data_IF_810284871668
#
_entry.id   IF_810284871668
#
_cell.length_a   1.000
_cell.length_b   1.000
_cell.length_c   1.000
_cell.angle_alpha   90.00
_cell.angle_beta   90.00
_cell.angle_gamma   90.00
#
_symmetry.space_group_name_H-M   'P 1'
#
loop_
_entity.id
_entity.type
_entity.pdbx_description
1 polymer ?
#
# COMPACT_ATOMS: atom_id res chain seq x y z
N UNK A 1 16.13 -7.43 39.50
CA UNK A 1 16.00 -8.19 38.41
C UNK A 1 14.00 -8.24 37.95
N UNK A 2 13.99 -7.11 36.83
CA UNK A 2 12.53 -7.13 36.31
C UNK A 2 12.44 -8.14 35.35
N UNK A 3 11.69 -8.45 35.02
CA UNK A 3 11.49 -9.83 33.96
C UNK A 3 10.81 -8.58 33.19
N UNK A 4 11.49 -8.42 32.34
CA UNK A 4 10.35 -8.19 31.03
C UNK A 4 10.10 -9.12 30.33
N UNK A 5 8.59 -8.64 30.46
CA UNK A 5 7.70 -9.45 30.26
C UNK A 5 7.89 -9.11 28.18
N UNK A 6 8.00 -10.38 27.44
CA UNK A 6 7.89 -10.54 26.11
C UNK A 6 6.17 -10.53 25.97
N UNK A 7 6.16 -9.08 25.55
CA UNK A 7 4.91 -8.73 24.74
C UNK A 7 4.59 -9.71 23.65
N UNK A 8 4.17 -10.86 23.41
CA UNK A 8 3.65 -11.47 22.30
C UNK A 8 2.40 -10.83 21.39
N UNK A 9 3.33 -9.84 20.48
CA UNK A 9 2.44 -9.32 19.12
C UNK A 9 2.35 -10.51 18.46
N UNK A 10 0.69 -11.21 18.60
CA UNK A 10 0.42 -11.58 17.87
C UNK A 10 0.03 -10.52 16.56
N UNK A 11 0.51 -10.79 15.55
CA UNK A 11 0.07 -10.38 13.87
C UNK A 11 -1.08 -10.63 13.97
N UNK A 12 -1.83 -9.70 13.28
CA UNK A 12 -3.40 -9.62 12.78
C UNK A 12 -3.60 -9.95 11.52
N UNK A 13 -4.02 -11.66 11.39
CA UNK A 13 -4.18 -11.91 9.95
C UNK A 13 -5.28 -10.66 9.09
N UNK A 14 -4.93 -10.22 8.00
CA UNK A 14 -5.69 -9.45 7.57
C UNK A 14 -6.96 -10.45 6.18
N UNK A 15 -6.15 -11.16 5.11
CA UNK A 15 -6.61 -12.08 4.28
C UNK A 15 -5.88 -13.13 4.21
N UNK A 16 -6.50 -14.48 3.38
CA UNK A 16 -5.89 -15.36 2.54
C UNK A 16 -6.34 -15.20 1.48
N UNK A 17 -5.39 -15.19 0.12
CA UNK A 17 -6.12 -15.03 -1.04
C UNK A 17 -7.48 -15.90 -1.85
N UNK A 18 -6.82 -17.02 -1.14
CA UNK A 18 -7.63 -18.56 -1.62
C UNK A 18 -8.86 -18.41 -1.19
N UNK A 19 -9.12 -17.56 -0.20
CA UNK A 19 -10.85 -17.53 -0.04
C UNK A 19 -11.32 -16.19 -0.90
N UNK A 20 -10.55 -15.34 -1.87
CA UNK A 20 -10.94 -14.26 -2.26
C UNK A 20 -11.00 -14.86 -3.82
N UNK A 21 -10.09 -15.68 -4.61
CA UNK A 21 -9.52 -16.18 -5.46
C UNK A 21 -9.56 -17.11 -5.89
N UNK A 22 -9.75 -18.16 -6.78
CA UNK A 22 -9.24 -19.22 -6.82
C UNK A 22 -7.75 -19.08 -7.81
N UNK A 23 -6.95 -19.66 -7.13
CA UNK A 23 -5.58 -19.10 -7.56
C UNK A 23 -4.95 -20.10 -8.62
N UNK A 24 -5.31 -21.18 -8.32
CA UNK A 24 -5.63 -22.10 -9.82
C UNK A 24 -6.08 -21.54 -11.08
N UNK A 25 -6.92 -20.88 -10.72
CA UNK A 25 -7.22 -20.21 -12.16
C UNK A 25 -6.92 -18.54 -12.57
N UNK A 26 -5.45 -18.16 -11.92
CA UNK A 26 -5.47 -17.02 -12.22
C UNK A 26 -4.84 -16.75 -13.48
N UNK A 27 -4.87 -17.64 -14.44
CA UNK A 27 -4.00 -17.63 -15.49
C UNK A 27 -5.30 -17.77 -16.56
N UNK A 28 -6.83 -18.02 -15.78
CA UNK A 28 -8.11 -17.92 -16.59
C UNK A 28 -8.57 -16.07 -16.73
N UNK A 29 -8.66 -15.71 -18.09
CA UNK A 29 -8.85 -14.06 -17.52
C UNK A 29 -10.40 -13.89 -17.77
N UNK A 30 -11.26 -14.97 -18.13
CA UNK A 30 -12.47 -14.91 -18.05
C UNK A 30 -13.08 -14.78 -16.29
N UNK A 31 -12.30 -15.70 -15.66
CA UNK A 31 -12.77 -15.99 -14.69
C UNK A 31 -12.18 -15.14 -13.26
N UNK A 32 -11.21 -14.24 -13.37
CA UNK A 32 -10.66 -13.10 -13.24
C UNK A 32 -11.35 -11.77 -13.86
N UNK A 33 -12.13 -11.47 -14.88
CA UNK A 33 -12.83 -10.46 -15.12
C UNK A 33 -14.34 -10.80 -14.19
N UNK A 34 -14.70 -12.09 -14.34
CA UNK A 34 -15.90 -12.16 -13.30
C UNK A 34 -16.13 -11.88 -11.93
N UNK A 35 -14.53 -11.94 -11.27
CA UNK A 35 -14.27 -11.80 -9.98
C UNK A 35 -13.74 -10.42 -9.77
N UNK A 36 -13.71 -9.63 -11.05
CA UNK A 36 -13.47 -7.86 -10.86
C UNK A 36 -12.22 -8.02 -11.02
N UNK A 37 -11.26 -8.86 -11.22
CA UNK A 37 -9.60 -8.82 -10.91
C UNK A 37 -9.22 -8.86 -12.36
N UNK A 38 -7.40 -7.77 -12.22
CA UNK A 38 -7.35 -7.84 -13.50
C UNK A 38 -5.53 -8.72 -12.87
N UNK A 39 -5.31 -8.90 -13.75
CA UNK A 39 -3.51 -9.48 -13.31
C UNK A 39 -2.48 -8.74 -14.65
N UNK A 40 -1.70 -8.28 -13.74
CA UNK A 40 -0.73 -7.82 -14.55
C UNK A 40 0.69 -8.09 -14.52
N UNK A 41 1.04 -9.30 -15.38
CA UNK A 41 2.53 -9.96 -15.88
C UNK A 41 3.34 -9.42 -16.46
N UNK A 42 4.64 -8.51 -15.71
CA UNK A 42 5.31 -7.94 -16.27
C UNK A 42 6.68 -8.99 -17.48
N UNK A 43 6.74 -8.51 -18.83
CA UNK A 43 7.57 -9.23 -19.57
C UNK A 43 9.09 -10.02 -18.59
N UNK A 44 9.07 -11.13 -18.54
CA UNK A 44 10.46 -11.89 -17.89
C UNK A 44 10.73 -11.72 -16.29
N UNK A 45 9.13 -11.17 -15.82
CA UNK A 45 9.24 -11.09 -14.42
C UNK A 45 8.62 -13.00 -13.68
N UNK A 46 8.90 -13.57 -12.77
CA UNK A 46 8.51 -14.29 -11.85
C UNK A 46 7.02 -13.77 -11.02
N UNK A 47 6.77 -12.83 -11.21
CA UNK A 47 6.02 -11.66 -10.22
C UNK A 47 4.88 -11.31 -11.16
N UNK A 48 3.75 -11.39 -10.77
CA UNK A 48 2.19 -10.74 -11.49
C UNK A 48 1.79 -9.98 -10.55
N UNK A 49 0.86 -8.81 -10.54
CA UNK A 49 0.38 -7.94 -9.83
C UNK A 49 -0.99 -8.38 -10.22
N UNK A 50 -1.67 -8.59 -8.79
CA UNK A 50 -3.42 -8.68 -9.16
C UNK A 50 -3.64 -7.54 -8.37
N UNK A 51 -5.08 -6.90 -8.83
CA UNK A 51 -5.73 -5.46 -8.56
C UNK A 51 -7.40 -5.86 -9.16
N UNK A 52 -7.48 -4.88 -8.43
CA UNK A 52 -9.55 -5.03 -8.69
C UNK A 52 -9.72 -3.80 -9.87
N UNK A 53 -10.89 -4.31 -10.49
CA UNK A 53 -10.86 -3.10 -11.14
C UNK A 53 -12.11 -2.17 -10.88
N UNK A 54 -11.42 -0.97 -10.96
CA UNK A 54 -12.35 0.19 -10.08
C UNK A 54 -14.03 -0.15 -10.61
N UNK A 55 -14.34 -0.07 -11.78
CA UNK A 55 -15.91 0.15 -12.80
C UNK A 55 -16.34 -1.34 -11.58
N UNK A 56 -15.76 -2.38 -11.85
CA UNK A 56 -16.23 -3.53 -11.31
C UNK A 56 -16.60 -3.34 -9.70
N UNK A 57 -15.50 -3.31 -9.04
CA UNK A 57 -15.76 -3.07 -7.41
C UNK A 57 -16.94 -1.40 -7.22
N UNK A 58 -17.07 -0.86 -8.15
CA UNK A 58 -17.78 0.59 -8.01
C UNK A 58 -19.58 -0.46 -8.42
N UNK A 59 -19.34 -1.05 -9.16
CA UNK A 59 -20.83 -1.44 -9.56
C UNK A 59 -21.22 -3.27 -8.80
N UNK A 60 -20.64 -3.18 -7.77
CA UNK A 60 -20.83 -4.56 -6.71
C UNK A 60 -21.65 -4.02 -5.58
N UNK A 61 -22.81 -4.76 -5.90
CA UNK A 61 -24.14 -4.38 -4.79
C UNK A 61 -23.60 -4.63 -3.57
N UNK A 62 -23.12 -6.29 -3.74
CA UNK A 62 -22.88 -6.75 -2.28
C UNK A 62 -21.83 -6.43 -1.54
N UNK A 63 -21.63 -6.03 -0.31
CA UNK A 63 -21.17 -5.34 0.50
C UNK A 63 -19.73 -6.27 0.89
N UNK A 64 -19.87 -7.93 1.02
CA UNK A 64 -19.36 -8.63 1.62
C UNK A 64 -18.18 -8.80 0.73
N UNK A 65 -18.89 -8.85 -0.59
CA UNK A 65 -18.13 -9.38 -1.82
C UNK A 65 -16.82 -8.45 -2.35
N UNK A 66 -17.57 -6.99 -2.27
CA UNK A 66 -17.28 -5.74 -2.46
C UNK A 66 -15.89 -5.48 -1.82
N UNK A 67 -16.08 -5.63 -0.30
CA UNK A 67 -14.92 -5.76 0.53
C UNK A 67 -13.70 -6.60 0.16
N UNK A 68 -14.21 -7.96 0.19
CA UNK A 68 -13.15 -9.11 -0.28
C UNK A 68 -12.38 -8.90 -1.25
N UNK A 69 -12.68 -8.15 -2.06
CA UNK A 69 -12.49 -7.49 -3.39
C UNK A 69 -10.96 -6.45 -3.24
N UNK A 70 -11.61 -5.70 -2.31
CA UNK A 70 -11.32 -4.08 -1.95
C UNK A 70 -9.54 -4.86 -1.32
N UNK A 71 -9.13 -6.14 -0.97
CA UNK A 71 -8.23 -6.61 -0.41
C UNK A 71 -7.23 -6.82 -1.77
N UNK A 72 -7.43 -6.93 -3.16
CA UNK A 72 -6.85 -7.33 -4.26
C UNK A 72 -6.44 -6.01 -4.50
N UNK A 73 -5.88 -5.26 -3.82
CA UNK A 73 -5.80 -3.17 -4.27
C UNK A 73 -4.71 -3.40 -5.18
N UNK A 74 -3.68 -3.91 -4.54
CA UNK A 74 -2.04 -4.40 -5.51
C UNK A 74 -1.65 -5.71 -4.72
N UNK A 75 -2.06 -7.09 -5.44
CA UNK A 75 -1.11 -8.26 -4.69
C UNK A 75 0.14 -8.73 -5.80
N UNK A 76 1.26 -8.70 -4.90
CA UNK A 76 2.50 -9.47 -5.83
C UNK A 76 2.44 -10.32 -5.00
N UNK A 77 2.24 -11.68 -6.61
CA UNK A 77 2.20 -12.75 -6.44
C UNK A 77 3.58 -13.64 -6.83
N UNK A 78 4.31 -14.40 -6.32
CA UNK A 78 5.05 -15.18 -6.81
C UNK A 78 5.06 -16.04 -7.63
N UNK A 79 5.22 -16.26 -8.81
CA UNK A 79 4.64 -17.22 -9.71
C UNK A 79 4.82 -18.49 -9.64
N UNK A 80 6.35 -18.61 -9.39
CA UNK A 80 6.71 -19.59 -8.91
C UNK A 80 7.12 -20.80 -7.59
N UNK A 81 7.09 -19.87 -6.79
CA UNK A 81 6.66 -20.11 -5.03
C UNK A 81 5.37 -20.19 -4.68
N UNK A 82 4.71 -19.85 -5.56
CA UNK A 82 3.11 -19.78 -5.60
C UNK A 82 2.37 -18.93 -4.31
N UNK A 83 3.29 -17.97 -3.91
CA UNK A 83 3.24 -17.25 -2.86
C UNK A 83 3.25 -15.40 -2.47
N UNK A 84 2.38 -14.74 -2.07
CA UNK A 84 2.06 -13.81 -1.73
C UNK A 84 3.68 -13.35 -1.52
N UNK A 85 4.03 -12.21 -2.03
CA UNK A 85 5.30 -11.05 -1.61
C UNK A 85 5.37 -9.77 -0.96
N UNK A 86 4.09 -9.35 -1.34
CA UNK A 86 3.67 -7.95 -0.70
C UNK A 86 2.35 -7.89 -1.04
N UNK A 87 1.81 -7.10 -0.64
CA UNK A 87 0.36 -5.79 -0.69
C UNK A 87 0.29 -4.74 -0.44
N UNK A 88 -1.03 -4.43 -0.87
CA UNK A 88 -1.60 -2.77 -0.45
C UNK A 88 -2.67 -2.86 0.59
N UNK A 89 -2.33 -1.64 1.70
CA UNK A 89 -3.70 -1.76 2.34
C UNK A 89 -5.00 -1.72 1.50
N UNK A 90 -5.78 -2.57 2.34
CA UNK A 90 -7.24 -2.74 1.69
C UNK A 90 -8.06 -1.25 0.81
N UNK A 91 -8.67 -1.26 -0.36
CA UNK A 91 -9.30 -0.13 -0.28
C UNK A 91 -10.30 0.07 0.68
N UNK A 92 -10.65 1.60 1.09
CA UNK A 92 -11.18 1.74 1.79
C UNK A 92 -12.87 1.90 1.06
N UNK A 93 -13.63 1.90 1.95
CA UNK A 93 -15.10 1.65 2.62
C UNK A 93 -15.64 2.73 2.51
N UNK A 94 -16.62 3.65 1.82
CA UNK A 94 -17.80 5.01 1.51
C UNK A 94 -18.58 4.43 2.36
N UNK A 95 -18.85 4.84 4.32
CA UNK A 95 -19.70 4.46 4.99
C UNK A 95 -20.62 5.43 4.29
N UNK A 96 -21.05 5.82 3.60
CA UNK A 96 -22.22 6.63 2.89
C UNK A 96 -23.23 6.17 2.54
N UNK A 97 -22.51 4.83 1.46
CA UNK A 97 -22.97 3.80 1.00
C UNK A 97 -23.55 3.00 1.65
N UNK A 98 -23.50 2.99 2.92
CA UNK A 98 -23.80 1.86 4.24
C UNK A 98 -25.49 1.73 4.37
N UNK A 99 -26.39 0.81 4.51
CA UNK A 99 -27.95 0.97 4.85
C UNK A 99 -27.77 1.57 6.47
N UNK A 100 -28.63 1.76 6.85
CA UNK A 100 -28.68 2.24 8.51
C UNK A 100 -28.55 0.63 9.05
N UNK A 101 -29.14 -0.03 8.58
CA UNK A 101 -29.10 -1.58 9.47
C UNK A 101 -27.17 -2.08 9.48
N UNK A 102 -26.72 -1.53 8.30
CA UNK A 102 -25.32 -1.78 8.31
C UNK A 102 -24.56 -1.31 9.22
N UNK A 103 -24.44 0.27 9.26
CA UNK A 103 -24.22 1.06 10.36
C UNK A 103 -24.49 1.14 11.62
N UNK A 104 -26.17 0.17 12.41
CA UNK A 104 -26.20 -0.20 13.28
C UNK A 104 -25.50 -1.64 13.77
N UNK A 105 -25.45 -2.26 12.36
CA UNK A 105 -24.79 -3.77 13.08
C UNK A 105 -23.16 -3.88 12.96
N UNK A 106 -22.75 -2.12 13.08
CA UNK A 106 -21.23 -1.98 13.22
C UNK A 106 -21.06 -1.88 14.71
N UNK A 107 -20.90 -2.48 15.30
CA UNK A 107 -20.37 -2.42 17.04
C UNK A 107 -18.88 -2.15 16.56
N UNK A 108 -18.88 -0.97 17.10
CA UNK A 108 -17.46 -0.18 17.20
C UNK A 108 -16.55 -1.01 18.70
N UNK A 109 -15.57 -1.05 17.99
CA UNK A 109 -14.56 -2.17 19.21
C UNK A 109 -13.82 -1.12 19.51
N UNK A 110 -13.69 -1.13 21.21
CA UNK A 110 -12.87 -0.63 22.06
C UNK A 110 -11.80 0.12 21.33
N UNK A 111 -11.09 -0.67 20.37
CA UNK A 111 -9.89 -0.45 19.50
C UNK A 111 -10.33 0.18 18.68
N UNK A 112 -11.31 1.26 18.13
CA UNK A 112 -10.88 2.61 17.06
C UNK A 112 -9.25 3.16 16.86
N UNK A 113 -8.95 2.96 16.12
CA UNK A 113 -7.32 3.48 15.48
C UNK A 113 -7.68 4.90 14.83
N UNK A 114 -7.37 6.15 15.03
CA UNK A 114 -7.84 7.06 13.98
C UNK A 114 -6.02 7.61 13.32
N UNK A 115 -5.87 7.30 12.08
CA UNK A 115 -4.60 7.50 11.46
C UNK A 115 -4.61 8.82 10.10
N UNK A 116 -3.38 9.55 10.17
CA UNK A 116 -3.60 10.44 9.36
C UNK A 116 -3.79 9.91 8.06
N UNK A 117 -4.44 10.15 6.58
CA UNK A 117 -4.71 9.90 5.54
C UNK A 117 -3.53 10.80 4.65
N UNK A 118 -2.48 10.38 4.57
CA UNK A 118 -1.45 11.15 3.57
C UNK A 118 -1.58 11.15 2.35
N UNK A 119 -1.64 12.47 1.71
CA UNK A 119 -2.06 12.15 0.27
C UNK A 119 -0.40 11.83 -0.60
N UNK A 120 -0.65 11.03 -1.54
CA UNK A 120 0.62 10.99 -2.43
C UNK A 120 0.01 9.82 -3.07
N UNK A 121 1.45 9.39 -4.07
CA UNK A 121 1.59 7.99 -4.16
C UNK A 121 2.23 6.74 -3.38
N UNK A 122 1.28 5.79 -4.09
CA UNK A 122 1.40 4.48 -2.82
C UNK A 122 2.51 3.78 -4.09
N UNK A 123 4.05 3.18 -2.79
CA UNK A 123 4.71 2.13 -3.39
C UNK A 123 4.98 1.48 -2.28
N UNK A 124 4.98 0.13 -2.83
CA UNK A 124 4.99 -1.14 -2.25
C UNK A 124 6.45 -1.74 -2.45
N UNK A 125 7.00 -1.92 -1.63
CA UNK A 125 8.55 -2.55 -1.19
C UNK A 125 8.90 -3.60 -0.80
N UNK A 126 9.23 -4.74 -1.24
CA UNK A 126 9.52 -6.04 -0.30
C UNK A 126 11.08 -6.63 -0.63
N UNK A 127 11.51 -7.55 -0.49
CA UNK A 127 12.82 -8.64 -0.72
C UNK A 127 12.41 -9.60 -1.25
N UNK A 128 13.43 -9.76 -2.53
CA UNK A 128 13.70 -10.87 -2.82
C UNK A 128 15.33 -11.79 -2.53
N UNK A 129 14.80 -12.68 -1.60
CA UNK A 129 15.82 -13.39 -0.90
C UNK A 129 16.77 -14.34 -2.20
N UNK A 130 16.16 -14.28 -2.99
CA UNK A 130 16.94 -15.28 -3.82
C UNK A 130 17.66 -14.58 -5.05
N UNK A 131 17.76 -13.11 -5.34
CA UNK A 131 18.23 -12.00 -6.09
C UNK A 131 19.04 -11.32 -5.21
N UNK A 132 18.63 -11.19 -3.67
CA UNK A 132 19.07 -10.73 -2.76
C UNK A 132 18.71 -9.00 -3.07
N UNK A 133 17.72 -8.93 -3.34
CA UNK A 133 17.10 -7.33 -4.01
C UNK A 133 15.83 -6.95 -3.34
N UNK A 134 15.81 -5.77 -3.05
CA UNK A 134 14.84 -4.40 -2.90
C UNK A 134 14.04 -4.79 -4.07
N UNK A 135 12.77 -4.77 -4.12
CA UNK A 135 11.65 -4.20 -4.98
C UNK A 135 10.80 -3.26 -5.06
N UNK A 136 10.42 -2.45 -5.85
CA UNK A 136 9.30 -1.64 -6.09
C UNK A 136 8.79 -1.40 -6.78
N UNK A 137 7.00 -1.72 -6.67
CA UNK A 137 5.84 -1.44 -7.17
C UNK A 137 4.83 -0.24 -7.01
N UNK A 138 4.41 0.58 -7.94
CA UNK A 138 3.02 0.92 -7.77
C UNK A 138 2.00 -0.02 -7.88
N UNK A 139 0.31 0.68 -7.47
CA UNK A 139 -0.09 -0.35 -7.69
C UNK A 139 -0.53 -1.22 -8.51
N UNK A 140 0.22 -1.22 -9.90
CA UNK A 140 0.05 -1.91 -10.86
C UNK A 140 1.39 -1.57 -11.83
N UNK A 141 2.36 -1.22 -11.72
CA UNK A 141 3.39 -1.48 -12.15
C UNK A 141 4.72 -1.74 -11.15
N UNK A 142 5.30 -2.73 -11.40
CA UNK A 142 6.97 -3.60 -10.95
C UNK A 142 7.47 -2.24 -11.30
N UNK A 143 8.78 -2.01 -10.56
CA UNK A 143 9.74 -1.59 -10.62
C UNK A 143 9.26 -0.14 -10.44
N UNK A 144 7.99 0.04 -10.45
CA UNK A 144 7.68 1.45 -10.15
C UNK A 144 7.87 2.70 -11.41
N UNK A 145 8.33 2.06 -12.76
CA UNK A 145 9.31 3.08 -13.82
C UNK A 145 7.87 3.71 -14.49
N UNK A 146 6.81 3.85 -14.26
CA UNK A 146 6.11 5.44 -14.58
C UNK A 146 5.59 6.25 -13.87
N UNK A 147 4.92 7.62 -14.73
CA UNK A 147 4.52 8.75 -13.81
C UNK A 147 3.28 9.07 -13.96
N UNK A 148 2.10 9.79 -13.43
CA UNK A 148 0.99 10.11 -13.87
C UNK A 148 0.88 10.87 -15.21
N UNK A 149 1.98 11.99 -15.10
CA UNK A 149 2.07 12.89 -15.97
C UNK A 149 3.57 13.16 -16.62
N UNK A 150 3.45 13.83 -17.61
CA UNK A 150 5.00 14.50 -18.20
C UNK A 150 5.40 15.56 -17.67
N UNK A 151 5.66 15.30 -15.90
CA UNK A 151 5.79 16.60 -15.53
C UNK A 151 7.30 16.23 -14.87
N UNK A 152 8.04 17.69 -15.87
CA UNK A 152 9.51 17.80 -15.64
C UNK A 152 9.45 18.77 -14.53
N UNK A 153 10.27 17.95 -13.56
CA UNK A 153 10.46 18.25 -12.44
C UNK A 153 11.98 19.05 -11.88
N UNK A 154 12.49 19.77 -12.21
CA UNK A 154 13.92 20.86 -12.01
C UNK A 154 14.65 20.22 -10.19
N UNK A 155 14.84 19.60 -9.79
CA UNK A 155 15.50 20.19 -8.48
C UNK A 155 16.25 20.82 -8.34
N UNK A 156 17.31 21.44 -8.82
CA UNK A 156 17.91 22.67 -9.31
C UNK A 156 17.02 24.12 -9.11
N UNK A 157 17.00 25.00 -8.17
CA UNK A 157 16.23 26.00 -7.83
C UNK A 157 17.40 27.40 -7.80
N UNK A 158 18.36 26.85 -7.92
CA UNK A 158 19.84 27.63 -8.04
C UNK A 158 19.88 28.46 -9.60
N UNK A 159 18.99 29.82 -9.36
CA UNK A 159 19.07 30.86 -10.63
C UNK A 159 19.96 30.92 -11.37
N UNK A 160 20.43 30.39 -12.30
CA UNK A 160 21.27 31.07 -13.72
C UNK A 160 21.84 29.93 -14.56
N UNK A 161 21.30 29.83 -15.62
CA UNK A 161 21.56 29.46 -16.82
C UNK A 161 22.42 27.77 -16.98
N UNK A 162 21.58 27.14 -17.00
CA UNK A 162 21.43 25.56 -17.10
C UNK A 162 19.88 25.30 -18.19
N UNK A 163 20.81 25.29 -19.47
CA UNK A 163 19.61 24.29 -20.39
C UNK A 163 18.69 23.07 -20.08
N UNK A 164 17.70 23.19 -19.12
CA UNK A 164 17.23 21.54 -18.48
C UNK A 164 16.55 20.69 -19.68
N UNK A 165 17.55 19.49 -19.63
CA UNK A 165 17.18 18.70 -20.21
C UNK A 165 15.75 17.93 -19.39
N UNK A 166 14.73 18.16 -19.41
CA UNK A 166 13.60 17.18 -19.13
C UNK A 166 13.67 16.09 -19.04
N UNK A 167 13.83 15.53 -17.70
CA UNK A 167 13.87 13.64 -17.54
C UNK A 167 12.51 13.61 -16.87
N UNK A 168 11.69 12.60 -17.69
CA UNK A 168 10.71 11.90 -17.36
C UNK A 168 10.70 11.46 -16.10
N UNK A 169 10.43 11.96 -14.59
CA UNK A 169 10.37 11.51 -12.81
C UNK A 169 9.58 10.64 -12.97
N UNK A 170 9.76 9.20 -13.08
CA UNK A 170 9.32 8.39 -12.92
C UNK A 170 8.86 7.86 -11.03
N UNK A 171 7.58 7.15 -10.54
CA UNK A 171 7.61 7.19 -8.88
C UNK A 171 8.72 6.53 -8.10
N UNK A 172 9.97 5.78 -9.15
CA UNK A 172 10.81 4.91 -8.93
C UNK A 172 11.88 6.11 -8.52
N UNK A 173 11.99 6.87 -9.37
CA UNK A 173 12.86 8.19 -9.28
C UNK A 173 12.76 8.91 -8.27
N UNK A 174 11.36 9.36 -7.76
CA UNK A 174 11.11 9.72 -6.80
C UNK A 174 10.67 9.30 -5.69
N UNK A 175 10.89 7.85 -5.23
CA UNK A 175 11.24 7.36 -4.10
C UNK A 175 12.16 7.30 -4.07
N UNK A 176 13.15 7.24 -4.81
CA UNK A 176 14.75 7.31 -4.51
C UNK A 176 15.32 8.92 -3.91
N UNK A 177 14.26 9.86 -4.54
CA UNK A 177 14.47 10.91 -3.83
C UNK A 177 14.27 11.31 -2.41
N UNK A 178 12.85 10.76 -2.42
CA UNK A 178 12.27 10.46 -0.98
C UNK A 178 13.30 10.02 0.37
N UNK A 179 13.67 9.20 -0.34
CA UNK A 179 14.87 8.24 0.72
C UNK A 179 15.79 8.97 0.94
N UNK A 180 16.51 9.37 -0.05
CA UNK A 180 17.45 10.32 0.50
C UNK A 180 17.33 11.38 1.29
N UNK A 181 16.37 12.30 0.63
CA UNK A 181 16.25 13.12 1.52
C UNK A 181 15.87 13.20 2.82
N UNK A 182 14.62 11.84 3.41
CA UNK A 182 14.60 11.35 4.45
C UNK A 182 15.44 10.61 5.18
N UNK A 183 17.09 10.44 4.67
CA UNK A 183 18.63 10.09 5.37
C UNK A 183 17.49 8.76 5.34
N UNK A 184 16.79 8.09 5.08
CA UNK A 184 16.73 5.96 4.81
C UNK A 184 17.22 5.42 4.06
N UNK A 185 17.57 4.31 4.92
CA UNK A 185 17.94 3.31 3.52
C UNK A 185 17.39 1.88 3.65
N UNK A 186 17.09 1.34 2.80
CA UNK A 186 15.77 0.08 2.41
C UNK A 186 16.83 -1.45 3.40
N UNK A 187 17.92 -1.31 3.62
CA UNK A 187 18.62 -1.73 3.99
C UNK A 187 18.52 -2.08 5.60
N UNK A 188 17.94 -1.11 6.30
CA UNK A 188 17.64 -1.04 7.39
C UNK A 188 16.01 -1.74 7.73
N UNK A 189 15.55 -1.97 6.74
CA UNK A 189 13.82 -2.86 6.81
C UNK A 189 14.35 -4.40 7.17
N UNK A 190 13.40 -5.17 7.71
CA UNK A 190 13.08 -6.69 8.22
C UNK A 190 13.02 -7.38 6.26
N UNK A 191 13.77 -7.78 6.18
CA UNK A 191 13.70 -8.58 4.84
C UNK A 191 12.52 -9.55 4.48
N UNK A 192 12.25 -9.87 5.77
CA UNK A 192 10.89 -10.57 5.86
C UNK A 192 9.26 -10.16 6.15
N UNK A 193 9.78 -8.89 5.63
CA UNK A 193 8.21 -7.88 5.49
C UNK A 193 8.13 -7.44 4.16
N UNK A 194 6.78 -6.86 4.12
CA UNK A 194 6.65 -6.19 2.84
C UNK A 194 5.83 -4.73 3.41
N UNK A 195 6.28 -3.86 2.95
CA UNK A 195 5.72 -1.90 3.49
C UNK A 195 5.24 -1.50 1.79
N UNK A 196 4.45 -0.87 2.74
CA UNK A 196 3.63 0.22 1.86
C UNK A 196 4.13 1.54 2.00
N UNK A 197 4.50 2.30 1.55
CA UNK A 197 5.08 3.61 1.69
C UNK A 197 4.12 4.45 0.76
N UNK A 198 4.07 6.16 0.83
CA UNK A 198 3.08 6.84 0.17
C UNK A 198 4.71 7.81 0.54
N UNK A 199 4.53 8.43 -0.60
CA UNK A 199 5.74 9.21 -1.26
C UNK A 199 4.78 10.96 -1.78
N UNK A 200 5.34 11.89 -1.22
CA UNK A 200 5.08 13.37 -1.65
C UNK A 200 5.75 13.76 -2.40
N UNK A 201 6.26 14.47 -3.51
CA UNK A 201 7.20 14.73 -4.00
C UNK A 201 6.31 15.98 -4.86
N UNK A 202 7.43 16.53 -5.25
CA UNK A 202 7.46 18.35 -6.08
C UNK A 202 7.01 18.15 -7.32
N UNK A 203 7.35 17.08 -7.98
CA UNK A 203 6.69 16.45 -9.64
C UNK A 203 5.38 15.30 -9.38
N UNK A 204 4.93 15.06 -8.37
CA UNK A 204 4.11 14.05 -8.10
C UNK A 204 2.66 14.88 -7.54
N UNK A 205 1.99 16.32 -7.93
CA UNK A 205 1.57 17.54 -7.59
C UNK A 205 0.02 16.56 -7.70
N UNK A 206 -0.63 16.06 -6.76
CA UNK A 206 -2.30 15.62 -7.20
C UNK A 206 -3.14 16.37 -6.56
N UNK A 207 -3.20 17.08 -5.65
CA UNK A 207 -4.52 18.04 -5.16
C UNK A 207 -3.34 19.35 -4.15
N UNK A 208 -2.91 19.12 -2.77
CA UNK A 208 -1.75 19.81 -2.77
C UNK A 208 -0.37 20.22 -3.43
N UNK A 209 -0.10 20.89 -2.83
CA UNK A 209 1.17 21.40 -3.31
C UNK A 209 2.17 21.31 -2.43
N UNK A 210 3.12 20.28 -2.73
CA UNK A 210 4.63 19.85 -2.27
C UNK A 210 5.62 20.19 -2.60
N UNK A 211 6.58 20.65 -1.63
CA UNK A 211 7.56 21.21 -2.20
C UNK A 211 8.60 21.04 -1.66
N UNK A 212 9.35 19.50 -0.66
CA UNK A 212 9.83 19.22 -0.41
C UNK A 212 9.67 17.16 -0.21
N UNK A 213 10.11 16.17 -0.94
CA UNK A 213 10.09 15.25 -1.27
C UNK A 213 10.09 14.62 0.57
N UNK A 214 8.74 14.00 0.60
CA UNK A 214 8.61 13.47 2.33
C UNK A 214 8.24 11.59 1.55
N UNK A 215 8.52 11.04 2.87
CA UNK A 215 8.37 9.70 2.93
C UNK A 215 7.47 9.25 3.87
N UNK A 216 6.76 8.67 3.78
CA UNK A 216 5.28 7.88 4.87
C UNK A 216 5.30 6.49 4.96
N UNK A 217 5.90 6.07 5.78
CA UNK A 217 5.37 4.37 6.02
C UNK A 217 4.24 4.27 6.18
N UNK A 218 3.02 3.58 6.04
CA UNK A 218 1.60 3.29 6.02
C UNK A 218 1.29 2.02 6.49
N UNK A 219 1.91 1.23 6.08
CA UNK A 219 1.85 -0.46 6.47
C UNK A 219 2.93 -0.76 6.75
N UNK A 220 3.04 -2.12 6.92
CA UNK A 220 3.85 -3.04 7.11
C UNK A 220 3.25 -4.56 7.36
N UNK A 221 3.45 -5.95 6.27
CA UNK A 221 2.36 -7.01 6.17
C UNK A 221 3.80 -7.95 6.27
N UNK A 222 3.71 -9.14 7.14
CA UNK A 222 3.98 -10.63 7.05
C UNK A 222 3.57 -11.24 5.75
N UNK A 223 4.17 -11.54 4.68
CA UNK A 223 2.95 -12.34 3.86
C UNK A 223 3.42 -14.07 4.10
N UNK A 224 2.65 -15.25 4.30
CA UNK A 224 3.44 -16.29 4.35
C UNK A 224 2.28 -17.09 3.37
N UNK A 225 2.94 -17.42 2.33
CA UNK A 225 2.36 -18.50 1.38
C UNK A 225 1.05 -17.46 0.58
N UNK A 226 -0.27 -17.57 1.17
CA UNK A 226 -1.46 -17.13 0.66
C UNK A 226 -1.79 -15.99 1.43
N UNK A 227 -1.49 -16.29 3.03
CA UNK A 227 -1.64 -15.52 3.87
C UNK A 227 -1.44 -13.99 4.81
N UNK A 228 -1.90 -13.18 4.15
CA UNK A 228 -1.21 -11.57 4.95
C UNK A 228 -1.23 -11.79 6.38
N UNK A 229 -0.31 -11.22 7.12
CA UNK A 229 -0.89 -10.34 8.40
C UNK A 229 0.27 -9.06 8.46
N UNK A 230 -0.65 -8.74 9.05
CA UNK A 230 -0.34 -6.62 9.56
C UNK A 230 0.35 -6.92 10.55
N UNK A 231 1.83 -6.26 10.66
CA UNK A 231 2.79 -5.78 11.26
C UNK A 231 2.23 -4.54 12.36
N UNK A 232 2.10 -4.13 13.44
CA UNK A 232 1.42 -2.74 14.05
C UNK A 232 2.82 -2.23 13.90
N UNK A 233 2.56 -0.92 13.27
CA UNK A 233 4.24 0.14 12.38
C UNK A 233 4.76 0.58 13.82
N UNK A 234 4.19 0.61 15.10
CA UNK A 234 5.19 1.14 16.68
C UNK A 234 6.23 -0.12 16.46
N UNK A 235 6.28 -1.09 15.62
CA UNK A 235 7.37 -1.99 15.88
C UNK A 235 8.49 -1.58 14.98
N UNK A 236 8.26 -0.69 14.34
CA UNK A 236 8.90 -0.09 13.70
C UNK A 236 9.42 1.01 14.03
N UNK A 237 9.06 1.71 15.07
CA UNK A 237 9.55 3.28 15.86
C UNK A 237 10.82 2.15 17.04
N UNK A 238 10.61 1.16 17.37
CA UNK A 238 11.57 0.48 18.36
C UNK A 238 13.00 0.25 17.92
N UNK A 239 13.08 0.46 16.59
CA UNK A 239 14.55 1.01 15.71
C UNK A 239 15.21 2.41 15.39
N UNK A 240 14.79 3.31 16.32
CA UNK A 240 15.41 4.88 16.32
C UNK A 240 15.75 5.36 14.58
N UNK A 241 14.30 4.91 13.70
CA UNK A 241 14.36 4.86 12.85
C UNK A 241 13.24 6.47 12.60
N UNK A 242 13.88 7.55 12.08
CA UNK A 242 13.17 9.20 12.29
C UNK A 242 12.21 9.01 10.88
N UNK A 243 11.48 8.51 10.58
CA UNK A 243 10.43 8.61 9.67
C UNK A 243 9.41 9.36 10.08
N UNK A 244 9.14 10.52 9.63
CA UNK A 244 8.17 11.24 9.84
C UNK A 244 6.86 10.94 10.19
N UNK A 245 6.43 10.30 10.99
CA UNK A 245 4.88 9.87 11.95
C UNK A 245 4.34 11.33 11.78
N UNK A 246 3.50 11.66 10.99
CA UNK A 246 2.72 12.86 11.21
C UNK A 246 1.74 12.58 11.91
N UNK A 247 1.50 13.26 13.52
CA UNK A 247 0.96 12.88 14.37
C UNK A 247 -0.42 14.19 14.29
N UNK A 248 -1.52 14.11 13.10
CA UNK A 248 -2.66 14.83 13.61
C UNK A 248 -3.95 14.53 12.42
N UNK A 249 -5.24 13.83 12.80
CA UNK A 249 -6.30 13.82 12.12
C UNK A 249 -6.62 13.43 10.99
N UNK A 250 -7.02 12.28 10.94
CA UNK A 250 -7.90 11.88 10.22
C UNK A 250 -8.29 10.36 10.79
N UNK A 251 -9.62 10.32 11.24
CA UNK A 251 -9.94 9.10 11.86
C UNK A 251 -9.86 7.76 10.79
N UNK A 252 -9.15 6.83 10.69
CA UNK A 252 -9.38 5.56 9.92
C UNK A 252 -9.74 4.57 11.13
N UNK A 253 -11.19 4.46 10.87
CA UNK A 253 -11.72 3.48 11.86
C UNK A 253 -11.61 1.74 11.44
N UNK A 254 -10.75 1.46 12.14
CA UNK A 254 -10.23 -0.10 11.96
C UNK A 254 -10.91 -1.24 12.66
N UNK A 255 -12.31 -1.44 11.93
CA UNK A 255 -13.27 -2.14 12.45
C UNK A 255 -12.63 -3.52 12.53
N UNK A 256 -12.43 -4.02 14.07
CA UNK A 256 -11.95 -5.26 14.04
C UNK A 256 -13.18 -6.37 13.97
N UNK A 257 -13.70 -6.99 12.65
CA UNK A 257 -14.23 -7.70 12.16
C UNK A 257 -13.95 -7.86 11.26
N UNK A 258 -12.66 -7.83 10.71
CA UNK A 258 -12.36 -8.11 9.47
C UNK A 258 -12.20 -7.14 8.29
N UNK A 259 -12.87 -5.84 8.94
CA UNK A 259 -13.42 -4.83 8.20
C UNK A 259 -12.10 -3.66 8.56
N UNK A 260 -11.68 -2.95 7.45
CA UNK A 260 -11.14 -1.84 7.68
C UNK A 260 -11.79 -0.77 6.99
N UNK A 261 -12.41 0.40 7.29
CA UNK A 261 -12.90 1.45 6.92
C UNK A 261 -12.18 2.59 7.41
N UNK A 262 -12.62 3.85 6.27
CA UNK A 262 -11.85 4.95 6.46
C UNK A 262 -12.99 5.87 6.63
N UNK A 263 -13.22 6.79 7.29
CA UNK A 263 -14.05 7.93 7.30
C UNK A 263 -13.27 9.25 6.81
N UNK A 264 -14.07 9.91 5.45
CA UNK A 264 -13.79 10.85 4.82
C UNK A 264 -14.70 11.34 5.69
N UNK A 265 -14.42 12.79 6.63
CA UNK A 265 -14.70 13.90 6.81
C UNK A 265 -14.96 15.23 6.06
N UNK A 266 -15.90 15.58 4.86
CA UNK A 266 -15.80 16.73 4.56
C UNK A 266 -15.97 17.72 5.32
N UNK A 267 -14.80 18.35 5.31
CA UNK A 267 -14.55 19.63 6.34
C UNK A 267 -15.49 20.52 5.32
N UNK A 268 -16.34 20.98 5.74
CA UNK A 268 -16.91 22.42 4.95
C UNK A 268 -16.72 23.55 5.77
#
# INVERSE_FOLDING_TARGET
MSKSASVNVENQHVFTLSNIIDVKRMNDISYLKSMHVDMVKPSGSKYVILKYKKDGLRNEQDLLKKHMIGYIRSVIYDTEKKCIVACSPCKSLDLTHMTHEDKSAMTLPDNIRAEEYVEGTMINVFFDKDENKWYRSTRGVLGAKTAFYNNTYNPCTDKKNVSVTFHNTTFDDMFMECLHTSNFKLDRLNKDYSYSFVIQHPANKIVNQITTPKLYLCAMYKCEEQSVYEIPLYMFTENKITIQFNPLVFVSIHLFIGYSFYLLTDQT
#
